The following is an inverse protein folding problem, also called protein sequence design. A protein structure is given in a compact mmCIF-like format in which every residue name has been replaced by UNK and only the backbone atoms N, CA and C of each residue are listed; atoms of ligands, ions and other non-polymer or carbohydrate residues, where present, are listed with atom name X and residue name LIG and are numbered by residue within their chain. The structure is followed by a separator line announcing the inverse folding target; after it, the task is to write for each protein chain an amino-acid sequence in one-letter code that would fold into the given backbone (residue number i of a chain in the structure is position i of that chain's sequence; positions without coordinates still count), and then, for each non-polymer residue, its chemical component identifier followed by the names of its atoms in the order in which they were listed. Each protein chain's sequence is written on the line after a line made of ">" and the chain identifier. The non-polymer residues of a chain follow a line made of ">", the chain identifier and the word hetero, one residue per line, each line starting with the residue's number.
data_IF_658927810822
#
_entry.id   IF_658927810822
#
_cell.length_a   1.000
_cell.length_b   1.000
_cell.length_c   1.000
_cell.angle_alpha   90.00
_cell.angle_beta   90.00
_cell.angle_gamma   90.00
#
_symmetry.space_group_name_H-M   'P 1'
#
loop_
_entity.id
_entity.type
_entity.pdbx_description
1 polymer ?
#
# COMPACT_ATOMS: atom_id res chain seq x y z
N UNK A 1 -14.29 -25.86 -12.70
CA UNK A 1 -13.23 -25.08 -11.33
C UNK A 1 -14.57 -23.83 -10.58
N UNK A 2 -14.07 -23.41 -9.67
CA UNK A 2 -14.65 -22.80 -8.75
C UNK A 2 -13.52 -21.37 -8.93
N UNK A 3 -14.73 -20.54 -9.37
CA UNK A 3 -13.98 -19.17 -9.55
C UNK A 3 -12.66 -18.65 -8.49
N UNK A 4 -12.12 -17.82 -8.51
CA UNK A 4 -11.16 -17.83 -7.07
C UNK A 4 -11.24 -15.80 -8.07
N UNK A 5 -12.35 -14.97 -6.46
CA UNK A 5 -12.49 -13.97 -6.49
C UNK A 5 -10.84 -13.04 -6.46
N UNK A 6 -10.55 -11.66 -6.68
CA UNK A 6 -9.47 -10.82 -5.84
C UNK A 6 -9.94 -10.78 -4.98
N UNK A 7 -8.24 -10.22 -4.68
CA UNK A 7 -8.41 -9.78 -3.07
C UNK A 7 -9.62 -8.38 -2.49
N UNK A 8 -9.28 -7.51 -4.11
CA UNK A 8 -10.39 -6.11 -4.36
C UNK A 8 -11.72 -6.94 -4.07
N UNK A 9 -12.11 -7.71 -4.59
CA UNK A 9 -13.08 -8.53 -4.72
C UNK A 9 -14.08 -9.20 -3.61
N UNK A 10 -12.80 -10.04 -2.90
CA UNK A 10 -12.86 -10.31 -1.53
C UNK A 10 -13.00 -9.22 -0.19
N UNK A 11 -12.45 -7.98 -0.67
CA UNK A 11 -12.43 -7.74 0.74
C UNK A 11 -13.95 -6.64 0.36
N UNK A 12 -14.22 -6.56 -0.60
CA UNK A 12 -15.38 -5.83 -0.99
C UNK A 12 -15.35 -4.93 -2.39
N UNK A 13 -15.37 -3.74 -2.24
CA UNK A 13 -15.48 -2.71 -3.41
C UNK A 13 -14.60 -1.19 -3.25
N UNK A 14 -14.36 -0.32 -4.15
CA UNK A 14 -13.37 0.98 -3.95
C UNK A 14 -13.96 1.77 -2.90
N UNK A 15 -15.14 1.74 -1.97
CA UNK A 15 -15.90 2.41 -0.68
C UNK A 15 -15.22 1.59 0.53
N UNK A 16 -14.64 0.36 0.47
CA UNK A 16 -14.12 -0.50 1.09
C UNK A 16 -12.61 0.12 1.36
N UNK A 17 -11.78 0.34 0.60
CA UNK A 17 -10.29 0.81 0.67
C UNK A 17 -10.62 2.60 0.70
N UNK A 18 -11.57 3.43 0.29
CA UNK A 18 -12.04 4.77 0.98
C UNK A 18 -12.21 4.65 2.37
N UNK A 19 -12.85 3.89 2.86
CA UNK A 19 -13.22 4.04 4.48
C UNK A 19 -11.78 3.50 5.23
N UNK A 20 -11.11 2.20 5.09
CA UNK A 20 -9.93 2.06 5.12
C UNK A 20 -8.94 2.70 5.59
N UNK A 21 -8.54 3.89 4.04
CA UNK A 21 -7.61 4.89 4.18
C UNK A 21 -7.60 6.16 4.29
N UNK A 22 -9.31 6.04 4.55
CA UNK A 22 -9.38 7.74 5.60
C UNK A 22 -9.39 7.67 7.05
N UNK A 23 -9.98 6.63 7.39
CA UNK A 23 -10.13 5.84 8.51
C UNK A 23 -8.40 5.86 9.65
N UNK A 24 -7.69 4.94 8.56
CA UNK A 24 -6.06 5.38 8.16
C UNK A 24 -5.51 6.20 8.94
N UNK A 25 -5.58 7.35 7.57
CA UNK A 25 -4.97 8.21 7.68
C UNK A 25 -5.33 10.23 9.01
N UNK A 26 -6.42 9.71 8.93
CA UNK A 26 -6.87 10.36 9.87
C UNK A 26 -6.10 9.95 11.59
N UNK A 27 -5.76 8.93 11.79
CA UNK A 27 -4.94 8.53 12.90
C UNK A 27 -3.46 9.35 12.57
N UNK A 28 -3.23 8.33 11.58
CA UNK A 28 -1.77 8.53 10.99
C UNK A 28 -1.19 9.72 11.10
N UNK A 29 -1.98 11.09 11.23
CA UNK A 29 -1.86 12.44 10.85
C UNK A 29 -2.04 12.91 12.76
N UNK A 30 -2.31 12.49 13.29
CA UNK A 30 -2.41 12.54 14.94
C UNK A 30 -1.07 12.12 15.84
N UNK A 31 -0.57 10.85 14.74
CA UNK A 31 0.53 9.89 15.52
C UNK A 31 1.58 10.42 15.69
N UNK A 32 2.42 10.44 17.01
CA UNK A 32 3.91 11.33 17.39
C UNK A 32 5.24 10.75 16.60
N UNK A 33 5.10 9.30 16.00
CA UNK A 33 6.14 8.76 14.96
C UNK A 33 5.59 9.63 13.46
N UNK A 34 4.50 8.90 13.09
CA UNK A 34 4.00 9.07 11.90
C UNK A 34 3.82 10.69 11.55
N UNK A 35 3.21 11.02 12.09
CA UNK A 35 2.52 12.93 11.86
C UNK A 35 3.56 13.82 10.75
N UNK A 36 5.09 13.83 11.95
CA UNK A 36 5.90 14.58 11.14
C UNK A 36 5.95 14.28 9.57
N UNK A 37 6.08 13.00 9.06
CA UNK A 37 6.14 12.59 7.86
C UNK A 37 5.00 12.73 7.07
N UNK A 38 3.73 12.85 7.56
CA UNK A 38 2.29 13.26 6.40
C UNK A 38 2.13 14.82 6.81
N UNK A 39 2.70 15.82 7.84
CA UNK A 39 2.55 17.32 8.08
C UNK A 39 2.14 17.85 6.53
N UNK A 40 2.85 17.24 5.57
CA UNK A 40 2.57 18.28 4.19
C UNK A 40 1.99 16.97 3.42
N UNK A 41 1.87 16.28 3.87
CA UNK A 41 0.72 15.20 2.65
C UNK A 41 -0.28 16.21 1.51
N UNK A 42 -0.72 15.95 0.21
CA UNK A 42 -1.47 16.52 -0.06
C UNK A 42 -3.00 16.52 0.55
N UNK A 43 -3.65 16.78 0.20
CA UNK A 43 -5.59 16.61 0.39
C UNK A 43 -5.82 15.53 -0.91
N UNK A 44 -5.07 15.20 -1.71
CA UNK A 44 -5.28 14.02 -2.33
C UNK A 44 -4.71 12.66 -2.16
N UNK A 45 -3.50 12.76 -1.46
CA UNK A 45 -2.90 11.46 -1.02
C UNK A 45 -3.53 10.25 -0.53
N UNK A 46 -4.36 10.87 0.49
CA UNK A 46 -5.98 9.59 0.94
C UNK A 46 -6.09 8.89 -0.61
N UNK A 47 -7.22 9.50 -1.10
CA UNK A 47 -7.76 8.92 -2.29
C UNK A 47 -6.60 8.19 -3.41
N UNK A 48 -5.50 8.69 -3.50
CA UNK A 48 -4.51 8.29 -4.44
C UNK A 48 -3.71 6.50 -3.70
N UNK A 49 -3.87 6.76 -2.74
CA UNK A 49 -3.30 5.11 -2.03
C UNK A 49 -4.44 4.71 -2.28
N UNK A 50 -5.35 4.96 -1.77
CA UNK A 50 -7.02 3.65 -1.54
C UNK A 50 -7.10 3.57 -3.70
N UNK A 51 -7.15 4.16 -4.37
CA UNK A 51 -6.96 3.76 -6.19
C UNK A 51 -5.75 2.88 -6.15
N UNK A 52 -4.57 3.18 -5.33
CA UNK A 52 -3.21 2.75 -6.29
C UNK A 52 -3.60 0.76 -5.11
N UNK A 53 -3.94 0.95 -3.80
CA UNK A 53 -3.73 -0.12 -3.62
C UNK A 53 -5.11 -0.82 -3.67
N UNK A 54 -6.60 -0.48 -4.14
CA UNK A 54 -7.56 -1.14 -5.01
C UNK A 54 -6.97 -1.84 -5.96
N UNK A 55 -6.34 -1.21 -6.67
CA UNK A 55 -5.87 -1.11 -8.19
C UNK A 55 -4.86 -2.93 -8.20
N UNK A 56 -3.89 -2.83 -6.93
CA UNK A 56 -3.26 -4.32 -7.13
C UNK A 56 -3.67 -5.18 -6.06
N UNK A 57 -4.84 -4.88 -5.80
CA UNK A 57 -5.51 -6.17 -4.92
C UNK A 57 -6.47 -6.63 -6.05
N UNK A 58 -6.21 -6.21 -8.08
CA UNK A 58 -7.01 -6.49 -8.80
C UNK A 58 -8.40 -5.73 -8.62
N UNK A 59 -8.58 -4.45 -8.20
CA UNK A 59 -9.75 -3.89 -8.82
C UNK A 59 -9.48 -3.03 -10.34
N UNK A 60 -10.35 -1.89 -10.28
CA UNK A 60 -10.53 -1.42 -11.42
C UNK A 60 -9.70 -0.47 -11.69
N UNK A 61 -8.82 0.02 -12.25
CA UNK A 61 -7.55 0.93 -12.87
C UNK A 61 -7.86 2.44 -12.68
N UNK A 62 -8.33 2.52 -11.32
CA UNK A 62 -8.79 4.01 -11.22
C UNK A 62 -7.28 4.82 -11.02
N UNK A 63 -6.31 4.23 -10.19
CA UNK A 63 -4.91 4.89 -9.85
C UNK A 63 -4.26 5.40 -11.20
N UNK A 64 -4.17 4.07 -12.03
CA UNK A 64 -3.29 4.44 -13.59
C UNK A 64 -4.59 5.03 -14.36
N UNK A 65 -5.63 5.24 -14.65
CA UNK A 65 -6.77 6.20 -15.15
C UNK A 65 -6.34 7.65 -14.92
N UNK A 66 -6.23 7.87 -13.69
CA UNK A 66 -6.04 9.05 -13.02
C UNK A 66 -4.15 9.37 -13.18
N UNK A 67 -3.66 9.51 -13.79
CA UNK A 67 -2.49 9.29 -14.60
C UNK A 67 -1.19 8.99 -13.17
N UNK A 68 -1.69 8.17 -12.32
CA UNK A 68 -0.66 6.90 -11.45
C UNK A 68 0.24 6.18 -12.42
N UNK A 69 1.08 5.73 -11.91
CA UNK A 69 2.14 4.59 -12.05
C UNK A 69 3.01 4.48 -11.06
N UNK A 70 3.26 3.16 -11.12
CA UNK A 70 4.41 2.23 -9.87
C UNK A 70 5.06 3.11 -9.69
N UNK A 71 6.02 3.20 -11.07
CA UNK A 71 7.08 4.43 -11.00
C UNK A 71 7.03 5.94 -10.08
N UNK A 72 5.52 6.38 -10.28
CA UNK A 72 5.73 7.62 -9.74
C UNK A 72 5.25 7.16 -8.09
N UNK A 73 4.60 6.08 -7.81
CA UNK A 73 4.44 5.76 -6.39
C UNK A 73 5.33 5.89 -5.77
N UNK A 74 6.73 5.05 -6.37
CA UNK A 74 8.09 4.80 -5.71
C UNK A 74 8.71 5.90 -5.62
N UNK A 75 8.63 6.99 -6.93
CA UNK A 75 8.77 8.48 -6.57
C UNK A 75 8.65 9.17 -5.51
N UNK A 76 7.71 9.16 -5.27
CA UNK A 76 7.02 10.10 -4.04
C UNK A 76 7.45 9.29 -2.46
N UNK A 77 8.33 8.05 -2.69
CA UNK A 77 9.14 7.58 -1.63
C UNK A 77 10.89 8.61 -1.14
N UNK A 78 11.32 8.26 -2.84
CA UNK A 78 12.08 8.65 -2.81
C UNK A 78 12.81 9.61 -2.13
N UNK A 79 14.27 10.19 -0.95
CA UNK A 79 14.79 11.25 -0.02
C UNK A 79 14.01 10.99 0.85
N UNK A 80 12.82 9.92 1.17
CA UNK A 80 12.19 10.67 2.78
C UNK A 80 12.98 9.74 3.80
N UNK A 81 13.95 8.96 3.63
CA UNK A 81 14.58 8.71 5.04
C UNK A 81 13.72 8.03 6.00
N UNK A 82 12.65 6.53 5.72
CA UNK A 82 12.23 6.18 6.76
C UNK A 82 12.64 4.68 7.16
N UNK A 83 12.57 4.65 8.27
CA UNK A 83 13.15 4.21 9.33
C UNK A 83 12.10 2.64 9.45
N UNK A 84 13.03 1.46 9.75
CA UNK A 84 11.97 0.22 10.32
C UNK A 84 11.00 0.67 11.33
N UNK A 85 11.54 1.76 12.48
CA UNK A 85 10.43 2.14 13.29
C UNK A 85 9.27 2.57 12.55
N UNK A 86 9.29 3.41 11.89
CA UNK A 86 8.09 4.07 11.50
C UNK A 86 7.44 3.31 10.35
N UNK A 87 7.93 2.42 9.60
CA UNK A 87 7.02 1.40 9.15
C UNK A 87 6.24 0.17 10.04
N UNK A 88 6.94 -0.28 10.86
CA UNK A 88 6.60 -0.73 11.80
C UNK A 88 5.06 -0.06 12.53
N UNK A 89 5.56 1.09 12.65
CA UNK A 89 4.52 1.75 13.44
C UNK A 89 3.19 2.23 12.33
N UNK A 90 3.45 2.30 11.48
CA UNK A 90 2.80 2.66 10.21
C UNK A 90 2.09 1.06 9.57
N UNK A 91 2.56 -0.32 9.66
CA UNK A 91 1.92 -1.33 9.92
C UNK A 91 0.80 -1.69 10.58
N UNK A 92 0.90 -1.67 11.67
CA UNK A 92 0.34 -2.00 13.04
C UNK A 92 -0.68 -0.88 13.14
N UNK A 93 -0.47 0.24 12.80
CA UNK A 93 -1.97 1.35 12.69
C UNK A 93 -2.88 1.17 11.65
N UNK A 94 -2.39 0.69 10.89
CA UNK A 94 -3.01 -0.06 9.64
C UNK A 94 -3.83 -1.17 9.46
N UNK A 95 -3.14 -1.93 9.97
CA UNK A 95 -4.22 -3.65 10.83
C UNK A 95 -4.99 -3.11 11.88
N UNK A 96 -4.79 -2.61 12.86
CA UNK A 96 -5.85 -2.18 13.43
C UNK A 96 -6.80 -0.89 13.13
N UNK A 97 -6.93 -0.27 12.17
CA UNK A 97 -7.53 0.54 11.41
C UNK A 97 -8.71 -0.56 10.42
N UNK A 98 -7.93 -1.78 9.80
CA UNK A 98 -8.51 -2.73 9.16
C UNK A 98 -9.69 -3.44 10.32
N UNK A 99 -9.20 -3.59 11.43
CA UNK A 99 -10.05 -4.66 12.48
C UNK A 99 -10.90 -3.56 12.59
N UNK A 100 -11.16 -1.82 12.91
CA UNK A 100 -12.30 -1.17 13.40
C UNK A 100 -13.41 -0.86 12.04
N UNK A 101 -12.77 -0.75 10.89
CA UNK A 101 -13.97 -0.49 9.98
C UNK A 101 -14.19 -1.71 9.26
N UNK A 102 -13.96 -3.04 10.17
CA UNK A 102 -14.72 -4.15 9.86
C UNK A 102 -14.21 -5.12 8.22
N UNK A 103 -12.79 -4.39 7.89
CA UNK A 103 -12.37 -5.47 6.88
C UNK A 103 -12.06 -6.95 7.09
N UNK A 104 -12.34 -7.59 5.88
CA UNK A 104 -12.35 -9.01 6.29
C UNK A 104 -11.21 -9.73 7.00
N UNK A 105 -11.86 -10.59 7.77
CA UNK A 105 -10.50 -11.32 8.82
C UNK A 105 -10.44 -13.13 8.89
N UNK A 106 -10.88 -13.49 7.95
CA UNK A 106 -10.49 -14.61 7.47
C UNK A 106 -9.09 -14.90 7.92
N UNK A 107 -8.25 -16.26 7.97
CA UNK A 107 -7.05 -16.54 8.00
C UNK A 107 -6.47 -15.97 6.65
N UNK A 108 -7.25 -16.93 5.35
CA UNK A 108 -6.70 -16.28 4.04
C UNK A 108 -6.43 -15.12 3.86
N UNK A 109 -7.44 -14.24 3.70
CA UNK A 109 -7.22 -12.58 3.41
C UNK A 109 -6.43 -12.10 4.22
N UNK A 110 -6.19 -12.17 5.67
CA UNK A 110 -5.52 -11.61 6.45
C UNK A 110 -4.29 -11.85 5.89
N UNK A 111 -4.08 -12.93 5.71
CA UNK A 111 -2.23 -13.97 5.69
C UNK A 111 -2.08 -13.00 4.26
N UNK A 112 -2.95 -13.11 3.38
CA UNK A 112 -2.84 -12.14 1.55
C UNK A 112 -2.39 -10.72 2.22
N UNK A 113 -3.48 -10.08 2.83
CA UNK A 113 -2.96 -8.56 3.17
C UNK A 113 -2.06 -8.12 3.88
N UNK A 114 -1.57 -9.45 5.23
CA UNK A 114 -0.41 -8.45 5.43
C UNK A 114 1.16 -8.96 4.76
N UNK A 115 1.32 -10.27 4.02
CA UNK A 115 1.99 -10.18 3.00
C UNK A 115 2.62 -9.00 1.54
N UNK A 116 1.15 -8.56 1.55
CA UNK A 116 1.09 -7.15 0.55
C UNK A 116 2.05 -5.99 1.46
N UNK A 117 1.28 -5.49 2.67
CA UNK A 117 1.34 -4.68 3.32
C UNK A 117 3.63 -5.26 3.88
N UNK A 118 3.96 -6.42 4.83
CA UNK A 118 5.16 -6.00 4.71
C UNK A 118 5.91 -6.09 3.54
N UNK A 119 5.50 -6.48 2.68
CA UNK A 119 6.22 -6.72 0.98
C UNK A 119 6.48 -4.87 0.69
N UNK A 120 5.14 -4.38 0.11
CA UNK A 120 5.03 -2.92 -0.16
C UNK A 120 5.43 -2.20 0.60
N UNK A 121 5.88 -1.70 1.91
CA UNK A 121 6.14 -1.20 2.82
C UNK A 121 8.30 -1.41 3.15
N UNK A 122 8.77 -2.41 3.23
CA UNK A 122 9.91 -2.92 2.97
C UNK A 122 10.15 -2.41 1.77
N UNK A 123 10.05 -2.43 0.32
CA UNK A 123 10.20 -1.15 -0.82
C UNK A 123 10.25 -0.38 -0.42
N UNK A 124 9.35 0.29 0.06
CA UNK A 124 8.99 1.91 0.56
C UNK A 124 10.41 2.32 1.45
N UNK A 125 10.69 1.65 2.78
CA UNK A 125 11.79 2.00 3.09
C UNK A 125 13.23 1.86 2.48
N UNK A 126 13.57 0.82 1.46
CA UNK A 126 14.36 0.44 0.69
C UNK A 126 14.91 1.96 -0.35
N UNK A 127 13.19 2.27 -1.14
CA UNK A 127 13.83 3.19 -1.98
C UNK A 127 13.57 4.53 -0.98
N UNK A 128 13.11 4.71 -0.23
CA UNK A 128 13.39 6.43 0.65
C UNK A 128 14.74 7.06 0.92
N UNK A 129 15.69 5.35 0.80
CA UNK A 129 17.21 6.48 1.46
C UNK A 129 18.29 6.34 -0.38
N UNK A 130 17.47 5.98 -1.30
CA UNK A 130 17.41 6.81 -2.44
C UNK A 130 17.32 8.02 -3.42
N UNK A 131 18.49 8.61 -4.08
CA UNK A 131 18.50 9.46 -4.53
C UNK A 131 17.86 9.97 -6.19
N UNK A 132 17.68 8.82 -6.10
CA UNK A 132 16.83 8.83 -7.72
C UNK A 132 16.19 7.74 -7.57
N UNK A 133 14.72 8.09 -8.38
CA UNK A 133 14.13 7.35 -8.56
C UNK A 133 14.73 5.61 -9.88
N UNK A 134 14.83 4.75 -9.41
CA UNK A 134 15.68 3.55 -10.35
C UNK A 134 14.02 2.81 -10.84
N UNK A 135 13.03 3.23 -11.10
CA UNK A 135 11.97 2.86 -11.58
C UNK A 135 11.75 3.75 -12.84
N UNK A 136 11.83 2.41 -13.81
CA UNK A 136 11.50 3.08 -15.60
C UNK A 136 9.64 3.26 -15.18
N UNK A 137 9.35 4.37 -15.85
CA UNK A 137 7.85 4.76 -16.68
C UNK A 137 6.90 3.70 -16.80
N UNK A 138 7.73 2.51 -17.65
CA UNK A 138 7.43 1.58 -18.33
C UNK A 138 7.18 0.07 -17.11
N UNK A 139 7.71 0.28 -16.39
CA UNK A 139 7.19 -0.62 -15.28
C UNK A 139 5.97 -1.00 -15.41
N UNK A 140 5.17 -2.29 -14.86
CA UNK A 140 4.00 -2.33 -14.83
C UNK A 140 3.43 -1.97 -13.50
N UNK A 141 2.19 -2.08 -13.21
CA UNK A 141 1.47 -1.70 -11.91
C UNK A 141 1.79 -3.12 -11.07
N UNK A 142 2.20 -3.52 -9.95
CA UNK A 142 2.23 -4.36 -9.24
C UNK A 142 0.58 -5.20 -9.24
N UNK A 143 1.10 -6.29 -8.95
CA UNK A 143 -0.36 -6.93 -8.92
C UNK A 143 0.20 -8.07 -7.50
N UNK A 144 -0.93 -7.99 -6.78
CA UNK A 144 -1.32 -8.84 -5.51
C UNK A 144 -2.24 -9.89 -5.55
N UNK A 145 -2.33 -11.20 -5.01
CA UNK A 145 -3.38 -12.09 -5.03
C UNK A 145 -3.07 -12.82 -3.67
N UNK A 146 -4.09 -13.69 -3.77
CA UNK A 146 -3.81 -15.28 -2.35
C UNK A 146 -2.48 -15.89 -2.19
N UNK A 147 -1.61 -15.78 -2.97
CA UNK A 147 0.12 -15.97 -2.88
C UNK A 147 0.87 -15.56 -4.34
N UNK A 148 2.28 -14.67 -3.34
CA UNK A 148 2.93 -13.98 -4.29
C UNK A 148 4.42 -14.22 -4.07
N UNK A 149 4.69 -14.97 -2.84
CA UNK A 149 6.21 -14.93 -2.74
C UNK A 149 7.12 -15.79 -3.35
N UNK A 150 6.45 -15.92 -4.78
CA UNK A 150 7.53 -16.79 -5.76
C UNK A 150 8.74 -17.07 -6.00
N UNK A 151 9.45 -16.59 -5.23
CA UNK A 151 11.29 -16.13 -5.07
C UNK A 151 11.46 -15.39 -3.79
N UNK A 152 12.90 -15.53 -3.81
CA UNK A 152 13.37 -14.43 -2.62
C UNK A 152 13.66 -13.08 -3.52
N UNK A 153 13.62 -11.73 -2.55
CA UNK A 153 13.70 -10.90 -3.53
C UNK A 153 15.49 -10.52 -4.09
N UNK A 154 15.70 -10.44 -5.51
CA UNK A 154 16.95 -10.12 -5.51
C UNK A 154 16.91 -8.57 -5.90
N UNK A 155 18.10 -7.97 -4.67
CA UNK A 155 18.76 -6.63 -5.15
C UNK A 155 19.47 -6.38 -6.30
N UNK A 156 19.69 -5.79 -7.29
CA UNK A 156 21.02 -5.18 -8.21
C UNK A 156 22.37 -4.77 -7.70
N UNK A 157 22.50 -5.46 -6.95
CA UNK A 157 24.14 -5.28 -5.84
C UNK A 157 25.12 -6.28 -6.88
#
# INVERSE_FOLDING_TARGET
>A
MKNIPTLYEWAGDQQTFDTLFKTFYAKVVKDDLLGEVFKNMSPEHVKHVSHFVAEVFGGEKLYTQEGGSHAAMVGKHIGKMLTEEKRQRWIRLLLQTADEVGLKSDPEFRSAFVGYLEWGTRIAVINSQLTENPMKQSEPMPKWGWGETGGPYLSND
#
